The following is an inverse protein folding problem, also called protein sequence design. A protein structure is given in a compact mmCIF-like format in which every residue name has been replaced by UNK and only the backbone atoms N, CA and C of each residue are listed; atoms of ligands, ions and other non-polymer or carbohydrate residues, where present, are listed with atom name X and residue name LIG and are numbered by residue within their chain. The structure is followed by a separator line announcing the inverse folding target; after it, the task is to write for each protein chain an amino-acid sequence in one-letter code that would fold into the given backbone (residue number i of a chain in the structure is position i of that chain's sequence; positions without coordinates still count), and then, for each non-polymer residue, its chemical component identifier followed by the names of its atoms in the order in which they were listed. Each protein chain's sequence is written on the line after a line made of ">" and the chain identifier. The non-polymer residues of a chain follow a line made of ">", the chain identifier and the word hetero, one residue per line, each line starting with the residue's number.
data_IF_628863700311
#
_entry.id   IF_628863700311
#
_cell.length_a   1.000
_cell.length_b   1.000
_cell.length_c   1.000
_cell.angle_alpha   90.00
_cell.angle_beta   90.00
_cell.angle_gamma   90.00
#
_symmetry.space_group_name_H-M   'P 1'
#
loop_
_entity.id
_entity.type
_entity.pdbx_description
1 polymer ?
#
# COMPACT_ATOMS: atom_id res chain seq x y z
N UNK A 1 -1.90 17.34 -9.74
CA UNK A 1 -1.35 15.89 -10.69
C UNK A 1 -2.46 15.17 -10.54
N UNK A 2 -2.17 14.45 -11.81
CA UNK A 2 -3.33 13.63 -11.76
C UNK A 2 -2.29 11.36 -12.71
N UNK A 3 -2.51 10.85 -12.17
CA UNK A 3 -1.86 9.80 -12.34
C UNK A 3 -2.83 8.52 -12.60
N UNK A 4 -2.77 8.02 -13.94
CA UNK A 4 -3.64 7.29 -14.67
C UNK A 4 -3.14 5.54 -15.06
N UNK A 5 -3.27 4.64 -14.74
CA UNK A 5 -2.99 3.52 -14.61
C UNK A 5 -3.88 2.80 -15.98
N UNK A 6 -3.29 2.09 -16.86
CA UNK A 6 -4.10 1.76 -17.82
C UNK A 6 -3.22 0.30 -18.21
N UNK A 7 -4.14 -0.76 -17.35
CA UNK A 7 -3.88 -1.99 -17.62
C UNK A 7 -4.01 -2.72 -19.48
N UNK A 8 -3.16 -3.93 -19.54
CA UNK A 8 -3.41 -4.19 -21.13
C UNK A 8 -4.78 -4.34 -21.20
N UNK A 9 -5.15 -4.45 -22.15
CA UNK A 9 -6.35 -4.95 -22.99
C UNK A 9 -6.05 -6.69 -22.91
N UNK A 10 -7.51 -7.57 -22.87
CA UNK A 10 -7.24 -8.31 -23.32
C UNK A 10 -6.75 -8.62 -25.06
N UNK A 11 -6.42 -7.58 -25.79
CA UNK A 11 -6.04 -7.32 -26.88
C UNK A 11 -4.46 -7.30 -26.76
N UNK A 12 -3.78 -8.68 -27.24
CA UNK A 12 -2.03 -8.93 -27.32
C UNK A 12 -1.09 -7.43 -27.50
N UNK A 13 -1.84 -6.47 -28.44
CA UNK A 13 -0.94 -5.41 -29.05
C UNK A 13 -0.79 -4.51 -28.02
N UNK A 14 -1.96 -3.84 -27.07
CA UNK A 14 -2.03 -3.09 -25.69
C UNK A 14 -1.11 -3.70 -25.00
N UNK A 15 0.13 -2.44 -25.34
CA UNK A 15 1.27 -2.44 -24.32
C UNK A 15 1.19 -1.50 -22.98
N UNK A 16 0.78 -2.06 -21.76
CA UNK A 16 0.00 -1.49 -20.67
C UNK A 16 0.99 -0.09 -20.44
N UNK A 17 0.31 1.03 -19.73
CA UNK A 17 1.38 2.01 -19.46
C UNK A 17 0.33 2.91 -18.55
N UNK A 18 1.18 4.09 -17.68
CA UNK A 18 1.09 4.60 -16.41
C UNK A 18 1.18 6.12 -17.68
N UNK A 19 0.17 7.23 -17.64
CA UNK A 19 0.04 8.54 -17.76
C UNK A 19 0.13 9.52 -16.48
N UNK A 20 0.97 10.34 -16.58
CA UNK A 20 1.23 11.39 -15.77
C UNK A 20 0.71 12.93 -16.21
N UNK A 21 -0.20 12.66 -15.71
CA UNK A 21 -0.90 14.38 -16.41
C UNK A 21 -0.78 15.52 -15.47
N UNK A 22 -0.41 16.95 -15.79
CA UNK A 22 -0.01 17.87 -15.23
C UNK A 22 -0.91 19.32 -15.62
N UNK A 23 -1.30 19.86 -14.96
CA UNK A 23 -2.53 20.91 -15.30
C UNK A 23 -1.75 21.88 -15.64
N UNK A 24 -2.29 22.76 -16.80
CA UNK A 24 -2.30 23.68 -17.49
C UNK A 24 -2.98 24.40 -17.55
N UNK A 25 -2.79 25.91 -16.77
CA UNK A 25 -3.85 26.79 -16.86
C UNK A 25 -5.53 26.00 -16.68
N UNK A 26 -6.03 25.57 -17.46
CA UNK A 26 -7.55 25.46 -17.75
C UNK A 26 -7.62 23.90 -18.40
N UNK A 27 -6.62 22.82 -18.90
CA UNK A 27 -5.96 22.01 -19.10
C UNK A 27 -5.63 20.30 -18.63
N UNK A 28 -5.79 19.83 -18.79
CA UNK A 28 -4.76 18.54 -17.96
C UNK A 28 -3.66 18.12 -19.39
N UNK A 29 -2.87 18.00 -19.42
CA UNK A 29 -1.79 17.33 -20.87
C UNK A 29 -0.98 16.10 -19.92
N UNK A 30 -0.93 15.28 -20.88
CA UNK A 30 -0.19 14.20 -20.57
C UNK A 30 1.29 14.74 -20.61
N UNK A 31 2.02 14.39 -19.96
CA UNK A 31 3.40 15.15 -19.41
C UNK A 31 4.31 14.00 -19.76
N UNK A 32 4.53 12.90 -19.02
CA UNK A 32 4.79 11.53 -19.42
C UNK A 32 4.01 10.43 -19.02
N UNK A 33 4.52 8.99 -20.61
CA UNK A 33 4.02 8.15 -20.40
C UNK A 33 5.08 7.20 -19.83
N UNK A 34 4.79 6.42 -18.60
CA UNK A 34 5.57 5.53 -17.69
C UNK A 34 5.33 4.05 -18.76
N UNK A 35 6.01 3.39 -19.14
CA UNK A 35 6.20 1.93 -19.70
C UNK A 35 6.69 0.92 -18.53
N UNK A 36 6.03 0.43 -18.56
CA UNK A 36 6.50 -1.31 -18.26
C UNK A 36 8.31 -1.76 -19.23
N UNK A 37 8.90 -2.45 -18.91
CA UNK A 37 9.91 -3.14 -19.77
C UNK A 37 9.05 -4.91 -20.77
N UNK A 38 9.59 -5.50 -21.07
CA UNK A 38 9.31 -6.04 -22.02
C UNK A 38 8.08 -7.30 -21.42
N UNK A 39 7.69 -7.56 -20.65
CA UNK A 39 7.40 -8.45 -19.92
C UNK A 39 6.21 -8.17 -18.54
N UNK A 40 5.28 -7.43 -18.53
CA UNK A 40 4.69 -6.73 -17.34
C UNK A 40 3.42 -6.78 -17.93
N UNK A 41 2.64 -7.85 -17.72
CA UNK A 41 1.31 -7.90 -17.68
C UNK A 41 0.35 -6.70 -17.48
N UNK A 42 0.67 -6.16 -16.24
CA UNK A 42 -0.93 -5.70 -15.70
C UNK A 42 -0.04 -4.51 -15.22
N UNK A 43 0.74 -3.74 -15.62
CA UNK A 43 1.89 -2.74 -15.12
C UNK A 43 0.48 -1.45 -15.01
N UNK A 44 0.74 -0.68 -13.91
CA UNK A 44 -0.39 0.21 -13.83
C UNK A 44 -1.83 -0.70 -13.65
N UNK A 45 -1.76 -1.54 -12.58
CA UNK A 45 -2.72 -2.36 -11.61
C UNK A 45 -3.27 -1.51 -10.83
N UNK A 46 -2.62 -0.84 -10.11
CA UNK A 46 -2.57 0.13 -8.84
C UNK A 46 -1.40 1.77 -9.11
N UNK A 47 -2.20 2.22 -8.99
CA UNK A 47 -1.09 3.73 -9.05
C UNK A 47 -1.22 4.60 -7.51
N UNK A 48 -0.25 5.10 -6.90
CA UNK A 48 -0.26 6.18 -6.10
C UNK A 48 0.28 6.75 -6.25
N UNK A 49 0.63 8.44 -5.67
CA UNK A 49 1.41 9.37 -5.81
C UNK A 49 1.26 10.23 -4.43
N UNK A 50 2.54 10.52 -4.26
CA UNK A 50 3.11 11.65 -3.02
C UNK A 50 1.84 12.86 -3.01
N UNK A 51 2.18 13.65 -2.03
CA UNK A 51 1.29 15.07 -1.94
C UNK A 51 2.11 15.80 -2.61
N UNK A 52 3.37 16.05 -2.70
CA UNK A 52 4.02 16.93 -3.54
C UNK A 52 4.24 16.37 -5.28
N UNK A 53 4.12 15.10 -4.86
CA UNK A 53 4.07 14.71 -6.72
C UNK A 53 5.25 14.69 -7.18
N UNK A 54 6.39 14.20 -6.66
CA UNK A 54 7.69 13.76 -6.69
C UNK A 54 7.65 12.33 -6.74
N UNK A 55 7.44 11.86 -6.16
CA UNK A 55 6.88 10.25 -5.62
C UNK A 55 5.69 9.17 -6.22
N UNK A 56 6.32 8.42 -7.77
CA UNK A 56 4.69 8.02 -7.73
C UNK A 56 5.21 6.55 -7.61
N UNK A 57 3.80 5.80 -7.25
CA UNK A 57 4.26 4.25 -7.39
C UNK A 57 3.57 3.56 -8.43
N UNK A 58 4.19 2.43 -9.20
CA UNK A 58 2.73 1.82 -9.89
C UNK A 58 2.92 0.15 -9.68
N UNK A 59 1.96 -0.28 -9.22
CA UNK A 59 1.89 -2.25 -8.90
C UNK A 59 1.63 -2.70 -10.25
N UNK A 60 2.72 -3.71 -10.95
CA UNK A 60 2.62 -4.59 -12.18
C UNK A 60 2.69 -6.16 -11.02
N UNK A 61 0.96 -6.32 -11.28
CA UNK A 61 0.56 -7.84 -10.72
C UNK A 61 1.23 -8.63 -11.77
N UNK A 62 1.64 -9.97 -12.06
CA UNK A 62 1.76 -11.10 -13.19
C UNK A 62 0.91 -12.50 -12.62
N UNK A 63 0.45 -12.86 -13.70
CA UNK A 63 0.09 -14.36 -14.19
C UNK A 63 1.23 -15.11 -14.04
N UNK A 64 0.90 -16.25 -13.20
CA UNK A 64 1.36 -17.52 -13.23
C UNK A 64 1.77 -18.11 -14.89
N UNK A 65 2.77 -18.43 -15.69
CA UNK A 65 4.13 -18.91 -14.71
C UNK A 65 5.08 -18.05 -15.21
N UNK A 66 4.70 -16.17 -15.41
CA UNK A 66 5.59 -15.36 -15.66
C UNK A 66 6.10 -14.29 -15.06
N UNK A 67 6.11 -14.39 -13.85
CA UNK A 67 6.77 -13.85 -12.81
C UNK A 67 6.23 -13.77 -12.05
N UNK A 68 6.62 -13.14 -10.53
CA UNK A 68 6.21 -12.23 -9.26
C UNK A 68 5.91 -11.19 -9.43
N UNK A 69 4.69 -10.42 -8.86
CA UNK A 69 4.79 -9.34 -8.95
C UNK A 69 5.71 -8.09 -8.53
N UNK A 70 5.46 -7.22 -8.84
CA UNK A 70 6.35 -6.45 -8.47
C UNK A 70 5.64 -4.65 -8.22
N UNK A 71 5.89 -3.66 -7.43
CA UNK A 71 5.83 -2.26 -7.45
C UNK A 71 6.81 -1.82 -7.95
N UNK A 72 6.98 -0.51 -9.09
CA UNK A 72 7.97 0.16 -9.33
C UNK A 72 7.62 1.78 -8.70
N UNK A 73 8.88 1.99 -8.36
CA UNK A 73 9.20 3.63 -7.89
C UNK A 73 9.88 4.41 -8.66
N UNK A 74 9.14 5.88 -9.21
CA UNK A 74 9.35 6.48 -9.83
C UNK A 74 9.94 8.01 -8.75
N UNK A 75 10.48 8.22 -9.23
CA UNK A 75 11.20 9.65 -8.67
C UNK A 75 11.37 10.53 -9.66
N UNK A 76 10.64 11.75 -9.58
CA UNK A 76 11.08 13.47 -10.09
C UNK A 76 12.28 13.64 -9.88
N UNK A 77 12.80 13.86 -11.29
CA UNK A 77 14.28 14.87 -11.48
C UNK A 77 14.05 15.90 -12.15
N UNK A 78 13.73 17.10 -12.02
CA UNK A 78 13.51 17.92 -13.53
C UNK A 78 12.15 18.14 -13.50
N UNK A 79 11.27 17.57 -14.92
CA UNK A 79 10.14 17.85 -15.32
C UNK A 79 10.09 16.04 -15.57
N UNK A 80 10.66 15.06 -15.73
CA UNK A 80 10.33 13.95 -15.54
C UNK A 80 10.15 12.66 -14.25
N UNK A 81 9.38 12.06 -14.45
CA UNK A 81 9.78 10.87 -13.50
C UNK A 81 10.83 9.85 -13.58
N UNK A 82 11.46 9.06 -13.17
CA UNK A 82 12.92 8.00 -13.59
C UNK A 82 12.21 7.08 -12.10
N UNK A 83 12.13 5.51 -13.11
CA UNK A 83 12.00 4.78 -12.20
C UNK A 83 13.78 4.84 -11.34
N UNK A 84 13.72 4.47 -9.89
CA UNK A 84 14.67 4.46 -8.89
C UNK A 84 14.75 3.23 -8.22
N UNK A 85 13.57 2.34 -8.25
CA UNK A 85 13.58 1.30 -7.68
C UNK A 85 12.32 0.26 -8.32
N UNK A 86 12.53 -1.57 -8.16
CA UNK A 86 12.00 -1.91 -8.35
C UNK A 86 11.89 -3.20 -7.07
N UNK A 87 10.49 -2.37 -6.59
CA UNK A 87 10.24 -3.45 -4.94
C UNK A 87 9.62 -4.90 -5.45
N UNK A 88 10.26 -5.81 -4.68
CA UNK A 88 10.01 -6.97 -5.18
C UNK A 88 9.14 -7.91 -3.95
N UNK A 89 8.19 -8.69 -4.02
CA UNK A 89 7.57 -9.28 -2.93
C UNK A 89 7.91 -10.46 -2.71
N UNK A 90 7.77 -11.39 -1.34
CA UNK A 90 7.61 -12.67 -1.20
C UNK A 90 8.08 -13.29 -2.61
N UNK A 91 8.73 -14.66 -2.30
CA UNK A 91 8.79 -15.10 -3.80
C UNK A 91 7.75 -16.18 -4.19
N UNK A 92 7.52 -15.85 -5.22
CA UNK A 92 5.98 -17.00 -5.82
C UNK A 92 4.87 -15.98 -6.01
N UNK A 93 5.21 -14.93 -4.96
CA UNK A 93 4.12 -14.16 -5.37
C UNK A 93 3.63 -13.33 -6.14
N UNK A 94 2.49 -13.40 -7.15
CA UNK A 94 1.94 -13.14 -8.42
C UNK A 94 1.34 -11.78 -8.14
N UNK A 95 0.53 -11.40 -7.21
CA UNK A 95 -0.24 -10.45 -6.53
C UNK A 95 0.39 -9.60 -6.00
N UNK A 96 2.20 -9.60 -5.73
CA UNK A 96 2.72 -8.41 -5.53
C UNK A 96 2.06 -6.87 -6.04
N UNK A 97 1.90 -5.97 -5.41
CA UNK A 97 1.49 -4.68 -6.38
C UNK A 97 0.23 -4.57 -6.53
N UNK A 98 -0.96 -5.48 -6.39
CA UNK A 98 -2.29 -5.01 -6.22
C UNK A 98 -3.09 -4.34 -6.05
N UNK A 99 -2.77 -3.39 -4.77
CA UNK A 99 -2.74 -2.16 -4.57
C UNK A 99 -1.05 -1.68 -4.17
N UNK A 100 -1.23 -0.46 -3.68
CA UNK A 100 -0.08 0.29 -3.34
C UNK A 100 -0.55 1.41 -2.58
N UNK A 101 0.09 2.32 -2.15
CA UNK A 101 -0.26 3.29 -1.23
C UNK A 101 1.58 4.24 -0.92
N UNK A 102 1.69 5.50 -0.61
CA UNK A 102 2.36 6.01 -0.70
C UNK A 102 2.07 7.24 0.64
N UNK A 103 2.78 7.70 1.59
CA UNK A 103 3.03 8.63 2.27
C UNK A 103 3.47 10.19 1.66
N UNK A 104 2.79 11.25 2.24
CA UNK A 104 2.38 12.41 1.68
C UNK A 104 4.01 12.57 1.40
N UNK A 105 5.10 12.20 2.33
CA UNK A 105 6.75 13.11 2.00
C UNK A 105 7.23 11.84 1.03
N UNK A 106 6.65 10.99 0.46
CA UNK A 106 6.93 10.07 -0.59
C UNK A 106 8.48 9.43 0.10
N UNK A 107 8.07 8.99 1.58
CA UNK A 107 9.46 8.31 2.28
C UNK A 107 9.06 6.40 2.56
N UNK A 108 7.37 6.86 3.01
CA UNK A 108 7.16 5.06 3.02
C UNK A 108 6.11 4.72 1.93
N UNK A 109 5.99 3.56 1.47
CA UNK A 109 5.61 3.05 0.71
C UNK A 109 4.88 1.86 1.38
N UNK A 110 3.82 1.69 1.15
CA UNK A 110 2.96 0.18 1.34
C UNK A 110 2.71 -0.53 0.08
N UNK A 111 2.74 -2.05 0.33
CA UNK A 111 2.12 -2.69 -0.85
C UNK A 111 1.44 -3.99 -0.71
N UNK A 112 0.64 -4.36 -1.18
CA UNK A 112 -0.30 -4.81 -0.37
C UNK A 112 -0.35 -6.04 -1.60
N UNK A 113 -0.58 -7.34 -0.75
CA UNK A 113 -0.41 -8.83 -1.80
C UNK A 113 -1.51 -9.59 -1.34
N UNK A 114 -1.55 -11.34 -1.69
CA UNK A 114 -2.06 -12.15 -1.31
C UNK A 114 -1.85 -12.24 0.21
N UNK A 115 -0.28 -12.03 0.91
CA UNK A 115 -0.01 -12.63 2.36
C UNK A 115 0.20 -11.72 3.01
N UNK A 116 -0.69 -10.49 2.49
CA UNK A 116 -0.83 -8.96 3.16
C UNK A 116 0.04 -8.13 3.11
N UNK A 117 0.39 -6.93 4.18
CA UNK A 117 0.89 -5.60 3.34
C UNK A 117 2.49 -5.47 3.88
N UNK A 118 3.54 -5.27 2.70
CA UNK A 118 4.59 -5.03 2.86
C UNK A 118 4.70 -3.76 2.96
N UNK A 119 5.44 -2.89 3.93
CA UNK A 119 5.91 -1.64 4.16
C UNK A 119 7.25 -1.32 3.83
N UNK A 120 7.77 -0.64 2.88
CA UNK A 120 8.86 0.37 2.62
C UNK A 120 9.29 1.11 3.07
N UNK A 121 10.08 1.47 3.42
CA UNK A 121 10.34 2.69 3.34
C UNK A 121 12.29 3.21 2.56
N UNK A 122 12.26 4.59 2.68
CA UNK A 122 13.57 5.06 2.16
C UNK A 122 14.85 5.18 2.89
N UNK A 123 15.99 4.17 2.61
CA UNK A 123 17.15 4.37 3.23
C UNK A 123 18.30 4.78 2.19
N UNK A 124 18.21 5.99 2.15
CA UNK A 124 19.34 6.41 1.15
C UNK A 124 18.71 6.29 -0.37
N UNK A 125 19.35 5.86 -1.05
CA UNK A 125 18.98 5.56 -2.23
C UNK A 125 18.30 4.61 -2.71
N UNK A 126 18.04 3.94 -1.95
CA UNK A 126 17.03 2.96 -1.91
C UNK A 126 15.67 2.47 -0.75
N UNK A 127 14.69 1.54 -1.22
CA UNK A 127 14.02 1.46 -0.71
C UNK A 127 14.52 -0.12 0.39
N UNK A 128 13.85 -0.35 1.41
CA UNK A 128 14.17 -1.22 2.33
C UNK A 128 12.67 -1.72 3.12
N UNK A 129 12.44 -2.56 2.51
CA UNK A 129 11.23 -3.43 3.84
C UNK A 129 11.55 -3.36 4.83
N UNK A 130 10.45 -2.61 5.59
CA UNK A 130 10.63 -2.16 7.04
C UNK A 130 9.49 -3.23 7.85
N UNK A 131 8.72 -3.91 7.41
CA UNK A 131 7.88 -4.34 8.28
C UNK A 131 6.79 -4.86 7.17
N UNK A 132 6.50 -6.34 7.57
CA UNK A 132 4.97 -6.97 6.99
C UNK A 132 4.20 -7.13 7.87
N UNK A 133 3.20 -6.64 7.32
CA UNK A 133 1.10 -6.55 7.64
C UNK A 133 0.46 -7.42 7.73
N UNK A 134 0.63 -8.71 8.30
CA UNK A 134 0.21 -9.84 7.92
C UNK A 134 -0.78 -10.31 8.67
N UNK A 135 -2.45 -10.05 8.06
CA UNK A 135 -3.42 -10.32 8.89
C UNK A 135 -3.48 -11.46 9.81
N UNK A 136 -4.03 -11.64 11.31
CA UNK A 136 -3.90 -12.95 11.62
C UNK A 136 -5.15 -13.65 11.50
N UNK A 137 -5.79 -13.83 10.43
CA UNK A 137 -6.99 -14.55 10.22
C UNK A 137 -6.70 -15.43 8.87
N UNK A 138 -6.85 -16.36 8.51
CA UNK A 138 -6.77 -17.20 7.54
C UNK A 138 -7.80 -17.01 6.45
N UNK A 139 -7.48 -16.39 5.04
CA UNK A 139 -8.42 -15.66 4.18
C UNK A 139 -9.03 -14.21 4.86
N UNK A 140 -8.05 -13.60 4.56
CA UNK A 140 -8.28 -12.22 4.42
C UNK A 140 -7.55 -11.51 3.19
N UNK A 141 -8.50 -11.16 2.56
CA UNK A 141 -8.11 -10.56 0.94
C UNK A 141 -8.21 -9.13 1.22
N UNK A 142 -6.98 -8.25 1.51
CA UNK A 142 -6.84 -7.09 1.38
C UNK A 142 -6.81 -5.96 -0.07
N UNK A 143 -7.56 -5.42 0.01
CA UNK A 143 -8.83 -4.87 -1.09
C UNK A 143 -8.44 -3.59 -1.17
N UNK A 144 -8.21 -2.26 -0.50
CA UNK A 144 -7.81 -1.36 -0.22
C UNK A 144 -6.62 -1.28 0.96
N UNK A 145 -5.92 0.11 0.56
CA UNK A 145 -4.60 0.81 1.74
C UNK A 145 -4.61 2.25 1.45
N UNK A 146 -4.54 2.48 2.77
CA UNK A 146 -4.43 4.14 2.93
C UNK A 146 -3.12 4.80 4.33
N UNK A 147 -2.13 5.14 3.96
CA UNK A 147 -0.93 5.81 4.34
C UNK A 147 -1.57 6.65 5.00
N UNK A 148 -1.09 7.37 6.92
CA UNK A 148 -0.99 8.62 6.91
C UNK A 148 0.36 9.44 6.54
N UNK A 149 0.15 11.11 6.33
CA UNK A 149 0.71 11.46 5.93
C UNK A 149 2.38 11.67 6.61
N UNK A 150 2.44 10.73 7.63
CA UNK A 150 4.10 10.61 7.92
C UNK A 150 4.35 8.77 7.88
N UNK A 151 3.58 8.32 7.19
CA UNK A 151 3.69 7.04 7.30
C UNK A 151 3.48 5.81 7.79
N UNK A 152 3.40 6.46 9.16
CA UNK A 152 3.40 5.39 10.36
C UNK A 152 2.22 4.78 10.71
N UNK A 153 0.80 5.27 10.19
CA UNK A 153 -0.31 4.64 10.28
C UNK A 153 -0.73 4.10 8.89
N UNK A 154 -1.05 2.77 9.08
CA UNK A 154 -1.50 2.59 7.59
C UNK A 154 -2.79 1.81 7.98
N UNK A 155 -3.82 2.24 7.52
CA UNK A 155 -5.46 1.81 7.10
C UNK A 155 -5.60 0.45 5.90
N UNK A 156 -5.85 -0.63 6.34
CA UNK A 156 -6.17 -1.47 5.02
C UNK A 156 -7.68 -2.21 5.70
N UNK A 157 -8.17 -2.23 4.04
CA UNK A 157 -9.94 -2.89 4.08
C UNK A 157 -9.48 -4.66 3.66
N UNK A 158 -10.64 -5.61 3.83
CA UNK A 158 -10.59 -6.23 3.20
C UNK A 158 -12.25 -6.76 2.77
N UNK A 159 -12.45 -7.34 1.76
CA UNK A 159 -13.92 -8.07 1.58
C UNK A 159 -14.03 -9.23 2.44
N UNK A 160 -14.38 -9.36 3.82
CA UNK A 160 -15.02 -10.27 4.54
C UNK A 160 -16.18 -11.05 3.73
N UNK A 161 -15.48 -12.33 3.19
CA UNK A 161 -16.82 -13.07 2.38
C UNK A 161 -16.75 -14.22 3.70
N UNK A 162 -17.63 -14.24 4.38
CA UNK A 162 -18.60 -14.68 5.55
C UNK A 162 -19.94 -14.25 5.84
N UNK A 163 -20.09 -15.56 4.62
CA UNK A 163 -21.72 -15.42 5.26
C UNK A 163 -22.78 -14.40 5.03
N UNK A 164 -23.01 -13.67 4.01
CA UNK A 164 -24.70 -12.81 4.12
C UNK A 164 -24.77 -12.26 5.17
N UNK A 165 -23.55 -11.13 5.59
CA UNK A 165 -23.86 -9.62 5.89
C UNK A 165 -22.48 -8.89 5.12
N UNK A 166 -22.78 -8.02 4.38
CA UNK A 166 -22.10 -6.71 3.48
C UNK A 166 -21.07 -6.17 5.00
N UNK A 167 -20.51 -6.29 5.54
CA UNK A 167 -19.48 -5.68 5.88
C UNK A 167 -17.50 -5.58 5.78
N UNK A 168 -17.41 -4.35 5.15
CA UNK A 168 -16.26 -4.52 4.83
C UNK A 168 -15.33 -4.19 6.09
N UNK A 169 -14.48 -4.94 6.86
CA UNK A 169 -13.48 -5.09 7.62
C UNK A 169 -12.33 -4.27 7.37
N UNK A 170 -12.05 -3.08 8.47
CA UNK A 170 -11.50 -1.92 8.35
C UNK A 170 -10.07 -2.46 9.60
N UNK A 171 -8.48 -2.36 9.19
CA UNK A 171 -7.44 -2.60 10.30
C UNK A 171 -6.89 -1.34 10.00
N UNK A 172 -6.56 -0.73 11.37
CA UNK A 172 -5.43 0.16 11.82
C UNK A 172 -4.26 -0.49 12.10
N UNK A 173 -2.94 0.05 11.76
CA UNK A 173 -1.79 -0.22 12.20
C UNK A 173 -0.87 1.01 12.64
N UNK A 174 -0.46 1.36 13.78
CA UNK A 174 0.67 2.49 14.18
C UNK A 174 1.75 1.65 14.67
N UNK A 175 2.69 2.67 14.56
CA UNK A 175 3.87 1.94 14.49
C UNK A 175 4.62 3.28 15.68
N UNK A 176 4.85 2.87 17.13
CA UNK A 176 5.15 3.69 18.34
C UNK A 176 6.86 3.35 18.17
N UNK A 177 7.38 4.19 17.83
CA UNK A 177 9.13 3.70 18.77
C UNK A 177 8.79 4.11 20.09
N UNK A 178 9.00 2.79 20.77
CA UNK A 178 9.60 2.15 21.78
C UNK A 178 11.05 3.54 22.43
N UNK A 179 10.50 4.68 23.01
CA UNK A 179 11.41 5.37 24.12
C UNK A 179 11.56 4.69 25.00
N UNK A 180 12.66 4.43 25.12
CA UNK A 180 13.13 3.48 26.94
C UNK A 180 13.30 4.31 27.97
N UNK A 181 12.26 3.89 29.00
CA UNK A 181 12.88 4.21 30.67
C UNK A 181 12.02 3.32 30.84
N UNK A 182 12.80 2.62 32.07
CA UNK A 182 12.24 1.38 32.98
C UNK A 182 11.43 1.77 34.23
N UNK A 183 10.33 1.39 33.92
CA UNK A 183 9.32 1.71 35.08
C UNK A 183 7.97 2.87 35.06
N UNK A 184 6.69 2.61 34.58
CA UNK A 184 5.94 3.38 34.91
C UNK A 184 4.87 2.61 34.03
N UNK A 185 3.53 1.98 34.36
CA UNK A 185 2.37 1.78 33.71
C UNK A 185 1.76 3.21 33.82
N UNK A 186 1.21 3.50 32.61
CA UNK A 186 -0.39 4.13 32.64
C UNK A 186 -1.18 3.49 32.58
N UNK A 187 -1.91 2.71 33.65
CA UNK A 187 -3.28 2.52 33.47
C UNK A 187 -4.29 3.68 33.40
N UNK A 188 -5.02 3.81 32.12
CA UNK A 188 -6.36 5.01 32.28
C UNK A 188 -7.19 4.35 31.42
N UNK A 189 -8.45 3.89 31.65
CA UNK A 189 -9.59 3.74 30.83
C UNK A 189 -9.85 5.35 31.28
N UNK A 190 -10.36 5.76 29.74
CA UNK A 190 -11.09 7.04 30.06
C UNK A 190 -12.81 6.68 29.25
N UNK A 191 -13.32 6.37 30.89
CA UNK A 191 -14.80 6.41 30.44
C UNK A 191 -15.31 8.02 30.16
N UNK A 192 -16.56 7.51 29.10
CA UNK A 192 -17.63 8.41 28.45
C UNK A 192 -18.85 7.93 28.94
N UNK A 193 -19.35 8.81 29.35
CA UNK A 193 -20.60 8.62 30.21
C UNK A 193 -21.82 7.46 29.71
N UNK A 194 -22.83 7.01 30.07
CA UNK A 194 -24.05 6.01 29.74
C UNK A 194 -25.17 6.84 29.22
N UNK A 195 -25.94 6.59 28.22
CA UNK A 195 -27.27 6.89 28.31
C UNK A 195 -27.73 5.89 27.25
N UNK A 196 -29.01 5.05 27.67
CA UNK A 196 -29.78 4.76 26.91
C UNK A 196 -29.79 3.49 25.80
N UNK A 197 -29.88 2.45 26.81
CA UNK A 197 -31.17 0.74 26.13
C UNK A 197 -30.82 0.95 24.24
N UNK A 198 -30.03 -0.09 23.75
CA UNK A 198 -30.54 -1.38 23.40
C UNK A 198 -29.58 -2.20 23.00
N UNK A 199 -29.74 -3.86 23.41
CA UNK A 199 -28.73 -4.59 23.69
C UNK A 199 -28.39 -5.01 22.12
N UNK A 200 -27.01 -5.08 21.51
CA UNK A 200 -26.38 -6.18 20.57
C UNK A 200 -24.64 -5.70 21.10
N UNK A 201 -24.35 -6.80 21.04
CA UNK A 201 -23.23 -7.05 21.30
C UNK A 201 -22.13 -6.78 20.21
N UNK A 202 -21.65 -5.51 20.18
CA UNK A 202 -20.74 -5.37 19.19
C UNK A 202 -19.10 -5.71 19.98
N UNK A 203 -19.20 -6.94 19.89
CA UNK A 203 -17.60 -7.49 19.92
C UNK A 203 -16.54 -6.92 19.95
N UNK A 204 -15.84 -5.71 19.76
CA UNK A 204 -15.06 -4.98 18.97
C UNK A 204 -13.94 -5.69 18.89
N UNK A 205 -13.94 -5.82 17.61
CA UNK A 205 -12.29 -6.55 16.99
C UNK A 205 -11.37 -5.88 17.55
N UNK A 206 -10.40 -6.37 18.32
CA UNK A 206 -9.38 -6.04 19.20
C UNK A 206 -7.88 -6.85 17.72
N UNK A 207 -7.82 -6.09 16.78
CA UNK A 207 -6.53 -6.46 16.01
C UNK A 207 -5.09 -6.40 16.46
N UNK A 208 -4.27 -7.58 17.07
CA UNK A 208 -3.36 -6.86 17.44
C UNK A 208 -2.32 -7.02 16.55
N UNK A 209 -1.09 -6.30 15.69
CA UNK A 209 0.07 -6.10 15.47
C UNK A 209 1.09 -6.78 15.52
N UNK A 210 1.49 -7.93 15.22
CA UNK A 210 2.78 -8.28 15.70
C UNK A 210 3.74 -7.78 14.74
N UNK A 211 4.58 -7.14 15.69
CA UNK A 211 5.83 -6.36 14.88
C UNK A 211 7.07 -7.36 14.78
N UNK A 212 7.04 -8.38 13.82
CA UNK A 212 8.08 -9.23 13.96
C UNK A 212 9.31 -8.68 13.41
N UNK A 213 10.29 -8.39 13.87
CA UNK A 213 11.62 -7.53 13.82
C UNK A 213 12.64 -8.83 13.95
N UNK A 214 12.62 -9.34 12.87
CA UNK A 214 13.75 -10.64 12.34
C UNK A 214 15.08 -9.33 12.31
N UNK A 215 16.08 -9.56 13.68
CA UNK A 215 17.10 -8.83 13.13
C UNK A 215 18.37 -10.21 13.03
N UNK A 216 18.95 -10.54 11.80
CA UNK A 216 19.50 -11.14 10.96
C UNK A 216 20.88 -11.73 12.20
N UNK A 217 21.34 -12.66 12.73
CA UNK A 217 22.46 -12.88 13.77
C UNK A 217 23.76 -12.66 12.71
#
# INVERSE_FOLDING_TARGET
>A
MVVVGAESSADKDSVPAVYVLVRSRSSWKVRQTLRAGSREDRFGRSVAVSSDGETIIVGDVREPPDGEGVAHVYVRSGSLWNETAKLEGPSADFTFGDTVAVSSDGATILVLSSDGGHVFARSGQTWKRRASLVPTRSYVFLTTAALSADGRVAVLTDDDVVGNVEGRAGHMCSSERARGGPGRRPSSSLGLPAAGTSSASASGLHAEVVLSSSVPR
#
